data_IF_048712386625
#
_entry.id   IF_048712386625
#
_cell.length_a   1.000
_cell.length_b   1.000
_cell.length_c   1.000
_cell.angle_alpha   90.00
_cell.angle_beta   90.00
_cell.angle_gamma   90.00
#
_symmetry.space_group_name_H-M   'P 1'
#
loop_
_entity.id
_entity.type
_entity.pdbx_description
1 polymer ?
#
# COMPACT_ATOMS: atom_id res chain seq x y z
N UNK A 1 3.75 31.95 -54.56
CA UNK A 1 2.12 32.48 -54.09
C UNK A 1 1.71 32.23 -52.90
N UNK A 2 0.90 33.06 -51.82
CA UNK A 2 0.33 33.54 -50.91
C UNK A 2 0.50 32.33 -49.95
N UNK A 3 1.44 32.31 -48.86
CA UNK A 3 1.44 33.57 -47.63
C UNK A 3 -0.79 33.98 -47.22
N UNK A 4 -1.09 33.02 -45.90
CA UNK A 4 -1.69 34.15 -45.63
C UNK A 4 -1.59 33.93 -43.96
N UNK A 5 -1.61 35.03 -43.08
CA UNK A 5 -1.17 35.47 -41.67
C UNK A 5 -2.23 35.65 -41.44
N UNK A 6 -2.21 35.83 -39.73
CA UNK A 6 -2.53 36.97 -39.11
C UNK A 6 -4.11 36.58 -38.46
N UNK A 7 -4.62 36.87 -37.66
CA UNK A 7 -4.24 37.71 -36.29
C UNK A 7 -4.75 36.88 -34.69
N UNK A 8 -4.21 36.92 -33.74
CA UNK A 8 -3.89 38.01 -32.22
C UNK A 8 -5.38 37.93 -31.40
N UNK A 9 -5.27 37.73 -29.95
CA UNK A 9 -5.62 38.12 -28.75
C UNK A 9 -5.95 37.49 -27.44
N UNK A 10 -5.01 37.56 -26.85
CA UNK A 10 -4.80 38.41 -25.93
C UNK A 10 -5.65 38.68 -24.81
N UNK A 11 -6.39 38.14 -23.28
CA UNK A 11 -6.72 38.65 -21.88
C UNK A 11 -5.89 38.10 -20.84
N UNK A 12 -5.29 39.33 -20.41
CA UNK A 12 -4.65 39.17 -19.06
C UNK A 12 -6.08 38.48 -17.94
N UNK A 13 -5.67 38.30 -16.46
CA UNK A 13 -6.37 39.06 -15.48
C UNK A 13 -5.13 38.53 -14.15
N UNK A 14 -4.22 39.40 -13.84
CA UNK A 14 -3.89 39.32 -12.51
C UNK A 14 -4.42 39.67 -11.30
N UNK A 15 -4.40 38.75 -10.00
CA UNK A 15 -5.00 39.20 -9.12
C UNK A 15 -3.91 38.99 -8.20
N UNK A 16 -3.29 40.77 -7.55
CA UNK A 16 -2.54 41.52 -6.66
C UNK A 16 -3.75 41.23 -5.30
N UNK A 17 -3.54 40.86 -4.78
CA UNK A 17 -4.04 41.07 -3.03
C UNK A 17 -3.15 41.35 -2.59
N UNK A 18 -3.47 42.81 -1.43
CA UNK A 18 -2.31 43.41 -0.98
C UNK A 18 -3.28 44.01 0.24
N UNK A 19 -3.04 43.92 1.88
CA UNK A 19 -3.55 45.20 3.00
C UNK A 19 -4.74 44.59 3.65
N UNK A 20 -4.41 43.92 4.94
CA UNK A 20 -4.58 45.39 5.88
C UNK A 20 -4.14 44.29 7.05
N UNK A 21 -3.16 44.97 8.20
CA UNK A 21 -3.10 45.46 9.38
C UNK A 21 -4.71 45.48 10.26
N UNK A 22 -4.23 44.99 11.77
CA UNK A 22 -4.95 45.46 12.59
C UNK A 22 -4.05 45.17 14.07
N UNK A 23 -3.44 45.81 14.54
CA UNK A 23 -2.78 45.82 15.97
C UNK A 23 -4.21 45.69 16.68
N UNK A 24 -3.84 45.38 18.53
CA UNK A 24 -3.94 46.04 19.76
C UNK A 24 -3.63 45.14 20.60
N UNK A 25 -2.90 44.84 21.77
CA UNK A 25 -2.41 45.59 23.08
C UNK A 25 -2.71 44.36 24.00
N UNK A 26 -2.67 43.97 25.11
CA UNK A 26 -1.50 44.76 26.29
C UNK A 26 -0.83 43.88 27.26
N UNK A 27 0.07 44.11 27.90
CA UNK A 27 0.25 44.20 29.23
C UNK A 27 1.36 43.00 29.95
N UNK A 28 2.62 42.80 29.34
CA UNK A 28 3.74 43.24 30.67
C UNK A 28 3.45 42.80 32.36
N UNK A 29 4.55 42.29 32.61
CA UNK A 29 5.10 42.35 33.98
C UNK A 29 6.36 41.23 34.41
N UNK A 30 7.08 41.57 35.07
CA UNK A 30 8.24 42.14 35.02
C UNK A 30 9.82 42.00 35.65
N UNK A 31 10.47 42.18 35.03
CA UNK A 31 12.64 41.84 35.50
C UNK A 31 12.54 42.00 37.00
N UNK A 32 13.85 42.20 37.07
CA UNK A 32 15.02 41.52 37.32
C UNK A 32 15.66 40.81 38.46
N UNK A 33 16.42 40.13 38.39
CA UNK A 33 18.36 40.43 38.95
C UNK A 33 19.05 39.27 39.51
N UNK A 34 20.05 39.60 38.45
CA UNK A 34 21.29 38.44 38.55
C UNK A 34 22.46 39.21 39.48
N UNK A 35 23.80 38.38 40.44
CA UNK A 35 24.53 37.69 39.68
C UNK A 35 25.82 36.56 40.30
N UNK A 36 26.21 35.91 39.12
CA UNK A 36 27.60 35.50 39.49
C UNK A 36 28.11 33.98 39.78
N UNK A 37 28.27 33.60 38.39
CA UNK A 37 29.64 32.72 38.32
C UNK A 37 29.80 31.25 39.65
N UNK A 38 29.84 30.06 39.04
CA UNK A 38 31.07 29.24 38.00
C UNK A 38 31.40 28.09 37.81
N UNK A 39 31.67 27.71 36.64
CA UNK A 39 32.09 26.37 36.67
C UNK A 39 31.29 25.17 35.85
N UNK A 40 30.93 24.91 34.38
CA UNK A 40 31.65 23.58 33.91
C UNK A 40 30.77 22.26 33.73
N UNK A 41 29.67 22.01 32.83
CA UNK A 41 29.97 20.90 32.15
C UNK A 41 29.11 20.52 31.07
N UNK A 42 29.24 20.30 30.04
CA UNK A 42 28.23 19.23 29.12
C UNK A 42 26.96 19.33 29.34
N UNK A 43 26.33 19.87 27.69
CA UNK A 43 26.45 19.20 26.44
C UNK A 43 24.70 19.52 25.98
N UNK A 44 24.77 19.79 25.17
CA UNK A 44 23.69 20.33 24.47
C UNK A 44 22.66 19.17 23.91
N UNK A 45 21.29 19.79 24.39
CA UNK A 45 20.32 18.85 23.75
C UNK A 45 20.14 19.06 22.58
N UNK A 46 20.08 18.14 21.16
CA UNK A 46 19.68 18.29 20.21
C UNK A 46 19.10 16.87 20.23
N UNK A 47 17.44 16.69 19.86
CA UNK A 47 16.45 15.93 19.57
C UNK A 47 17.18 15.33 18.03
N UNK A 48 17.61 14.56 17.58
CA UNK A 48 16.89 13.74 16.53
C UNK A 48 17.47 12.34 16.47
N UNK A 49 17.07 11.61 15.35
CA UNK A 49 17.45 10.32 14.94
C UNK A 49 16.78 9.25 16.49
N UNK A 50 15.19 9.22 15.92
CA UNK A 50 14.41 8.00 16.13
C UNK A 50 13.60 7.60 14.63
N UNK A 51 14.22 7.98 13.33
CA UNK A 51 13.44 7.64 12.34
C UNK A 51 14.37 6.69 11.59
N UNK A 52 15.28 5.58 12.15
CA UNK A 52 15.72 4.88 10.91
C UNK A 52 16.22 3.38 11.47
N UNK A 53 15.26 3.20 11.88
CA UNK A 53 15.60 1.35 12.25
C UNK A 53 14.24 0.49 12.38
N UNK A 54 13.48 0.65 10.90
CA UNK A 54 12.88 -0.51 10.24
C UNK A 54 12.63 -0.47 9.22
N UNK A 55 13.97 -0.61 8.09
CA UNK A 55 14.33 -1.01 6.85
C UNK A 55 14.69 -1.86 7.16
N UNK A 56 13.78 -3.40 6.52
CA UNK A 56 14.20 -4.65 5.47
C UNK A 56 15.29 -5.58 6.42
N UNK A 57 14.87 -6.25 7.66
CA UNK A 57 15.74 -7.50 7.63
C UNK A 57 14.70 -8.64 7.31
N UNK A 58 13.98 -8.56 6.31
CA UNK A 58 13.78 -10.10 5.40
C UNK A 58 14.98 -10.90 6.01
N UNK A 59 15.17 -12.47 6.46
CA UNK A 59 16.05 -13.15 6.50
C UNK A 59 15.87 -13.55 4.97
N UNK A 60 17.54 -14.21 4.61
CA UNK A 60 17.70 -14.14 3.56
C UNK A 60 17.16 -15.24 2.92
N UNK A 61 16.54 -16.45 3.47
CA UNK A 61 16.30 -17.54 3.53
C UNK A 61 14.55 -17.72 3.53
N UNK A 62 13.96 -16.87 3.36
CA UNK A 62 12.18 -17.18 3.75
C UNK A 62 11.78 -17.14 2.04
N UNK A 63 11.76 -18.34 1.34
CA UNK A 63 11.08 -18.19 -0.30
C UNK A 63 9.79 -17.62 -0.07
N UNK A 64 8.75 -16.87 0.79
CA UNK A 64 7.76 -17.13 0.68
C UNK A 64 7.81 -15.36 0.89
N UNK A 65 6.44 -14.79 -0.22
CA UNK A 65 6.36 -13.35 -0.02
C UNK A 65 5.89 -12.91 1.68
N UNK A 66 6.26 -11.65 2.12
CA UNK A 66 5.94 -10.93 3.17
C UNK A 66 4.41 -11.10 3.16
N UNK A 67 3.78 -11.75 4.69
CA UNK A 67 2.78 -11.90 4.90
C UNK A 67 2.53 -11.86 6.40
N UNK A 68 1.28 -11.78 6.87
CA UNK A 68 1.13 -12.25 8.46
C UNK A 68 0.89 -13.56 8.42
N UNK A 69 0.66 -14.35 7.54
CA UNK A 69 0.33 -15.52 8.50
C UNK A 69 1.58 -16.63 8.67
N UNK A 70 3.07 -16.28 8.38
CA UNK A 70 4.21 -16.14 8.85
C UNK A 70 4.35 -15.65 10.03
N UNK A 71 4.83 -14.54 9.54
CA UNK A 71 5.11 -13.00 10.29
C UNK A 71 4.69 -13.60 12.19
N UNK A 72 3.22 -13.45 12.21
CA UNK A 72 2.39 -13.40 13.64
C UNK A 72 2.35 -15.25 13.79
N UNK A 73 2.78 -16.49 12.98
CA UNK A 73 3.20 -17.21 13.24
C UNK A 73 1.38 -18.31 13.21
N UNK A 74 0.27 -17.23 12.48
CA UNK A 74 -0.80 -18.28 12.48
C UNK A 74 -1.15 -19.35 11.57
N UNK A 75 -0.18 -19.66 10.73
CA UNK A 75 -0.26 -20.64 10.09
C UNK A 75 1.51 -21.22 9.43
N UNK A 76 1.49 -22.57 8.86
CA UNK A 76 3.17 -22.56 8.29
C UNK A 76 2.70 -23.33 6.66
N UNK A 77 3.51 -22.52 5.91
CA UNK A 77 3.34 -22.69 4.48
C UNK A 77 4.04 -23.85 3.86
N UNK A 78 3.51 -24.11 2.84
CA UNK A 78 4.40 -25.05 1.81
C UNK A 78 4.21 -24.67 0.75
N UNK A 79 5.14 -24.31 -0.23
CA UNK A 79 4.94 -23.96 -1.41
C UNK A 79 4.37 -24.62 -2.30
N UNK A 80 3.14 -24.41 -3.56
CA UNK A 80 2.86 -25.36 -4.06
C UNK A 80 3.29 -25.07 -5.71
N UNK A 81 3.36 -23.36 -6.07
CA UNK A 81 3.67 -22.93 -7.32
C UNK A 81 3.64 -21.22 -6.94
N UNK A 82 4.69 -20.61 -7.42
CA UNK A 82 5.16 -19.65 -7.91
C UNK A 82 4.78 -19.08 -9.47
N UNK A 83 4.31 -17.73 -9.82
CA UNK A 83 4.54 -17.59 -10.80
C UNK A 83 4.88 -15.83 -10.93
N UNK A 84 6.01 -15.86 -11.88
CA UNK A 84 6.59 -14.51 -12.09
C UNK A 84 6.18 -13.44 -12.99
N UNK A 85 5.83 -12.18 -13.29
CA UNK A 85 4.92 -11.41 -14.17
C UNK A 85 6.08 -10.28 -14.05
N UNK A 86 5.44 -9.46 -15.31
CA UNK A 86 5.45 -7.82 -15.13
C UNK A 86 4.70 -7.23 -16.23
N UNK A 87 3.50 -7.38 -16.23
CA UNK A 87 2.35 -6.93 -16.34
C UNK A 87 1.75 -5.88 -15.83
N UNK A 88 1.82 -4.66 -16.38
CA UNK A 88 1.56 -3.31 -15.67
C UNK A 88 -0.01 -2.77 -16.35
N UNK A 89 -0.73 -2.19 -15.86
CA UNK A 89 -1.87 -1.84 -15.85
C UNK A 89 -2.00 -0.26 -15.06
N UNK A 90 -2.20 0.91 -16.26
CA UNK A 90 -2.81 2.24 -15.63
C UNK A 90 -4.42 2.84 -15.76
N UNK A 91 -4.82 3.01 -14.92
CA UNK A 91 -5.86 3.86 -14.51
C UNK A 91 -5.61 5.54 -14.31
N UNK A 92 -5.94 6.40 -14.93
CA UNK A 92 -5.41 8.00 -14.36
C UNK A 92 -4.40 7.71 -13.99
N UNK A 93 -4.08 7.97 -12.57
CA UNK A 93 -3.03 8.79 -11.98
C UNK A 93 -2.17 7.41 -11.07
N UNK A 94 -2.89 6.15 -11.02
CA UNK A 94 -2.61 4.93 -10.75
C UNK A 94 -1.69 3.97 -11.32
N UNK A 95 -0.52 3.35 -11.60
CA UNK A 95 0.00 2.28 -12.55
C UNK A 95 0.20 1.24 -11.12
N UNK A 96 -0.63 0.23 -11.37
CA UNK A 96 -0.21 -1.00 -11.17
C UNK A 96 0.19 -2.06 -11.77
N UNK A 97 1.50 -2.69 -10.91
CA UNK A 97 2.21 -3.88 -11.99
C UNK A 97 2.02 -4.90 -10.83
N UNK A 98 1.32 -5.99 -11.64
CA UNK A 98 1.88 -7.43 -10.95
C UNK A 98 2.91 -8.46 -11.00
N UNK A 99 3.46 -8.32 -10.49
CA UNK A 99 5.12 -8.71 -9.84
C UNK A 99 5.11 -10.67 -10.09
N UNK A 100 4.31 -11.22 -8.99
CA UNK A 100 4.05 -12.20 -9.31
C UNK A 100 3.09 -12.66 -8.24
N UNK A 101 2.87 -14.18 -7.81
CA UNK A 101 1.95 -15.26 -7.30
C UNK A 101 2.31 -16.15 -6.59
N UNK A 102 2.36 -16.57 -5.43
CA UNK A 102 2.73 -17.58 -4.80
C UNK A 102 1.12 -18.17 -4.09
N UNK A 103 1.43 -19.97 -4.38
CA UNK A 103 0.28 -20.62 -3.80
C UNK A 103 0.77 -21.11 -2.95
N UNK A 104 -0.01 -21.32 -1.71
CA UNK A 104 1.27 -22.02 -0.57
C UNK A 104 -0.17 -22.57 -0.23
N UNK A 105 0.18 -24.09 0.60
CA UNK A 105 -0.57 -24.43 1.42
C UNK A 105 -0.51 -24.44 2.61
N UNK A 106 -1.49 -23.88 3.54
CA UNK A 106 -1.64 -23.61 5.01
C UNK A 106 -1.40 -24.94 5.49
N UNK A 107 -1.20 -25.13 6.75
CA UNK A 107 -1.31 -25.80 8.64
C UNK A 107 -1.44 -24.61 9.36
N UNK A 108 -2.77 -24.52 9.39
CA UNK A 108 -2.86 -23.19 10.80
C UNK A 108 -1.92 -23.85 11.97
N UNK A 109 -1.70 -22.91 12.58
CA UNK A 109 -1.49 -23.31 14.29
C UNK A 109 -2.36 -23.50 15.13
N UNK A 110 -2.49 -24.65 15.85
CA UNK A 110 -3.62 -24.80 17.03
C UNK A 110 -3.82 -23.48 17.69
N UNK A 111 -3.55 -22.70 17.78
CA UNK A 111 -4.20 -21.47 18.54
C UNK A 111 -4.97 -20.95 17.35
N UNK A 112 -4.77 -20.82 16.19
CA UNK A 112 -5.82 -20.20 14.98
C UNK A 112 -6.58 -21.21 14.35
N UNK A 113 -6.98 -22.33 14.85
CA UNK A 113 -8.10 -23.72 14.15
C UNK A 113 -9.26 -22.88 14.56
N UNK A 114 -9.93 -22.23 15.22
CA UNK A 114 -10.76 -21.93 15.14
C UNK A 114 -11.30 -20.67 14.21
N UNK A 115 -10.50 -20.03 13.56
CA UNK A 115 -9.79 -18.94 12.32
C UNK A 115 -10.32 -19.85 11.42
N UNK A 116 -9.80 -20.98 11.09
CA UNK A 116 -10.53 -21.81 9.73
C UNK A 116 -11.49 -22.35 9.46
N UNK A 117 -12.59 -22.50 10.92
CA UNK A 117 -13.84 -23.19 10.35
C UNK A 117 -14.78 -23.15 9.58
N UNK A 118 -14.10 -21.99 8.68
CA UNK A 118 -14.98 -21.52 7.68
C UNK A 118 -14.65 -22.30 6.14
N UNK A 119 -13.35 -23.07 6.03
CA UNK A 119 -12.98 -23.87 5.29
C UNK A 119 -13.69 -25.43 5.60
N UNK A 120 -13.85 -25.82 4.62
CA UNK A 120 -14.54 -27.04 4.33
C UNK A 120 -13.33 -28.15 5.10
N UNK A 121 -12.53 -28.87 4.86
CA UNK A 121 -11.42 -28.82 5.82
C UNK A 121 -9.90 -28.02 6.00
N UNK A 122 -9.98 -27.50 7.53
CA UNK A 122 -9.02 -26.79 8.00
C UNK A 122 -7.34 -27.37 7.69
N UNK A 123 -6.80 -28.58 6.99
CA UNK A 123 -5.53 -28.75 7.20
C UNK A 123 -5.62 -28.91 5.26
N UNK A 124 -6.56 -28.50 4.48
CA UNK A 124 -6.80 -28.35 3.12
C UNK A 124 -6.83 -26.81 2.76
N UNK A 125 -6.18 -26.25 3.04
CA UNK A 125 -6.77 -24.49 2.87
C UNK A 125 -5.41 -23.86 1.91
N UNK A 126 -5.34 -23.28 0.86
CA UNK A 126 -4.22 -22.13 -0.16
C UNK A 126 -4.53 -21.34 0.16
N UNK A 127 -3.24 -20.47 0.51
CA UNK A 127 -3.18 -19.03 0.32
C UNK A 127 -2.77 -19.01 -0.91
N UNK A 128 -3.08 -17.83 -1.78
CA UNK A 128 -2.62 -17.05 -3.16
C UNK A 128 -2.44 -15.64 -2.73
N UNK A 129 -0.64 -14.96 -2.54
CA UNK A 129 -0.33 -14.22 -2.03
C UNK A 129 -0.03 -13.81 -3.20
N UNK A 130 -0.48 -12.52 -4.17
CA UNK A 130 0.18 -11.64 -4.89
C UNK A 130 0.90 -10.50 -4.69
N UNK A 131 1.89 -10.19 -5.47
CA UNK A 131 2.60 -9.02 -5.02
C UNK A 131 2.69 -7.88 -6.30
N UNK A 132 2.29 -6.94 -5.87
CA UNK A 132 1.96 -5.98 -6.96
C UNK A 132 2.59 -4.38 -6.38
N UNK A 133 3.32 -4.11 -7.48
CA UNK A 133 3.95 -2.66 -7.34
C UNK A 133 3.07 -1.63 -7.64
N UNK A 134 2.77 -0.54 -6.77
CA UNK A 134 1.87 0.80 -6.98
C UNK A 134 2.96 1.83 -7.36
N UNK A 135 1.69 2.46 -8.52
CA UNK A 135 3.06 3.80 -8.63
C UNK A 135 1.93 4.70 -8.10
N UNK A 136 1.81 5.85 -7.52
CA UNK A 136 0.87 7.03 -7.49
C UNK A 136 1.98 8.06 -8.10
N UNK A 137 1.58 8.36 -9.21
CA UNK A 137 1.76 9.35 -10.19
C UNK A 137 0.45 10.90 -10.09
N UNK A 138 -0.37 10.68 -9.09
CA UNK A 138 -1.54 11.71 -8.59
C UNK A 138 -0.95 12.73 -7.86
N UNK A 139 -1.73 13.27 -6.96
CA UNK A 139 -1.12 14.77 -6.17
C UNK A 139 -1.71 14.39 -4.80
N UNK A 140 -2.48 13.27 -4.11
CA UNK A 140 -2.97 12.72 -3.23
C UNK A 140 -1.70 11.87 -2.48
N UNK A 141 -1.77 11.62 -1.10
CA UNK A 141 -1.27 10.43 -0.77
C UNK A 141 -2.23 9.10 -0.77
N UNK A 142 -1.81 7.80 -1.32
CA UNK A 142 -2.66 6.89 -1.04
C UNK A 142 -2.10 5.80 -0.19
N UNK A 143 -3.19 5.40 0.84
CA UNK A 143 -3.07 4.54 1.76
C UNK A 143 -3.34 2.82 0.80
N UNK A 144 -2.81 2.03 1.00
CA UNK A 144 -2.84 0.84 0.29
C UNK A 144 -2.96 -0.31 1.19
N UNK A 145 -3.13 0.23 2.62
CA UNK A 145 -4.01 -1.27 3.58
C UNK A 145 -5.14 -1.06 3.03
N UNK A 146 -6.34 -0.71 1.99
CA UNK A 146 -7.57 -0.32 2.02
C UNK A 146 -8.09 -0.59 0.63
N UNK A 147 -6.80 -1.29 0.01
CA UNK A 147 -6.60 -1.52 -1.37
C UNK A 147 -7.52 -2.92 -1.48
N UNK A 148 -8.83 -3.13 -2.13
CA UNK A 148 -9.86 -3.75 -2.68
C UNK A 148 -9.47 -4.91 -3.85
N UNK A 149 -9.17 -6.56 -3.75
CA UNK A 149 -8.56 -7.16 -4.87
C UNK A 149 -10.08 -8.05 -4.57
N UNK A 150 -10.13 -8.94 -5.41
CA UNK A 150 -10.89 -10.27 -5.87
C UNK A 150 -9.84 -11.63 -6.65
N UNK A 151 -9.86 -12.29 -5.95
CA UNK A 151 -9.44 -13.20 -7.03
C UNK A 151 -9.87 -14.21 -7.55
N UNK A 152 -10.40 -14.20 -8.92
CA UNK A 152 -11.52 -14.76 -9.50
C UNK A 152 -11.28 -15.82 -10.63
N UNK A 153 -12.66 -16.51 -10.58
CA UNK A 153 -13.06 -17.58 -11.62
C UNK A 153 -13.90 -17.23 -12.68
N UNK A 154 -14.21 -18.15 -13.23
CA UNK A 154 -15.40 -17.98 -14.13
C UNK A 154 -16.89 -18.17 -13.16
N UNK A 155 -16.67 -18.90 -12.42
CA UNK A 155 -17.70 -19.41 -11.05
C UNK A 155 -17.77 -18.73 -10.13
N UNK A 156 -16.83 -18.09 -9.35
CA UNK A 156 -16.90 -17.52 -8.39
C UNK A 156 -15.69 -16.65 -7.74
N UNK A 157 -15.64 -15.86 -6.78
CA UNK A 157 -14.71 -14.67 -6.43
C UNK A 157 -14.46 -15.06 -5.22
N UNK A 158 -13.29 -14.44 -4.46
CA UNK A 158 -12.82 -14.20 -3.46
C UNK A 158 -12.12 -13.45 -3.13
N UNK A 159 -12.72 -12.37 -2.77
CA UNK A 159 -11.89 -11.14 -1.62
C UNK A 159 -10.49 -11.33 -0.66
N UNK A 160 -9.76 -10.45 -0.88
CA UNK A 160 -8.85 -10.27 -0.70
C UNK A 160 -8.75 -10.21 1.16
N UNK A 161 -7.73 -10.40 2.15
CA UNK A 161 -7.36 -10.99 3.50
C UNK A 161 -6.93 -9.56 4.04
N UNK A 162 -7.52 -8.04 3.98
CA UNK A 162 -6.96 -7.46 4.34
C UNK A 162 -5.73 -7.71 5.76
N UNK A 163 -6.52 -8.04 6.89
CA UNK A 163 -5.71 -8.40 7.92
C UNK A 163 -4.34 -9.54 7.93
N UNK A 164 -4.46 -10.28 6.96
CA UNK A 164 -3.29 -11.34 6.39
C UNK A 164 -2.70 -10.38 6.04
N UNK A 165 -2.45 -9.49 5.18
CA UNK A 165 -1.32 -8.88 4.29
C UNK A 165 -0.26 -8.20 5.45
N UNK A 166 0.67 -8.36 4.66
CA UNK A 166 1.95 -7.56 5.62
C UNK A 166 1.44 -5.88 4.76
N UNK A 167 2.23 -5.11 5.95
CA UNK A 167 1.88 -3.67 5.86
C UNK A 167 2.40 -2.66 4.91
N UNK A 168 1.74 -2.61 4.11
CA UNK A 168 2.08 -1.71 2.50
C UNK A 168 2.41 -0.17 3.09
N UNK A 169 2.04 0.53 4.58
CA UNK A 169 1.76 2.11 4.37
C UNK A 169 0.55 2.96 3.90
N UNK A 170 1.22 3.92 3.35
CA UNK A 170 0.70 5.07 2.40
C UNK A 170 2.07 5.22 1.66
N UNK A 171 1.79 5.32 -0.01
CA UNK A 171 2.51 6.34 -1.00
C UNK A 171 2.54 7.67 -1.57
N UNK A 172 3.06 8.49 -1.19
CA UNK A 172 2.90 9.70 -0.83
C UNK A 172 2.79 9.83 -2.92
N UNK A 173 2.90 10.96 -3.67
CA UNK A 173 2.61 11.50 -4.83
C UNK A 173 4.35 10.99 -5.58
N UNK A 174 4.11 10.72 -6.77
CA UNK A 174 5.88 10.28 -7.49
C UNK A 174 6.23 9.01 -6.97
N UNK A 175 5.98 8.27 -5.90
CA UNK A 175 6.25 6.82 -5.02
C UNK A 175 5.69 6.14 -5.83
N UNK A 176 7.04 4.86 -5.54
CA UNK A 176 6.41 3.35 -5.26
C UNK A 176 6.32 2.46 -4.58
N UNK A 177 5.35 1.86 -4.47
CA UNK A 177 5.58 0.60 -2.82
C UNK A 177 5.13 -0.96 -3.24
N UNK A 178 5.52 -1.45 -2.56
CA UNK A 178 5.13 -2.80 -3.07
C UNK A 178 4.09 -3.36 -1.98
N UNK A 179 2.94 -3.80 -2.67
CA UNK A 179 1.75 -4.54 -1.77
C UNK A 179 1.72 -6.23 -2.15
N UNK A 180 1.59 -6.77 -0.40
CA UNK A 180 1.19 -7.95 -0.63
C UNK A 180 -0.35 -8.35 -0.79
N UNK A 181 -0.94 -8.61 -1.69
CA UNK A 181 -2.30 -9.20 -1.36
C UNK A 181 -3.09 -10.33 -1.43
N UNK A 182 -3.30 -11.37 -0.01
CA UNK A 182 -3.65 -12.36 0.41
C UNK A 182 -5.09 -12.74 0.49
N UNK A 183 -5.71 -14.28 -0.77
CA UNK A 183 -6.48 -14.56 -0.61
C UNK A 183 -6.40 -16.31 0.24
N UNK A 184 -7.76 -16.22 0.62
CA UNK A 184 -7.80 -17.86 1.28
C UNK A 184 -8.57 -18.54 0.20
N UNK A 185 -8.37 -19.98 0.11
CA UNK A 185 -9.63 -21.09 -0.73
C UNK A 185 -9.17 -22.65 -0.09
N UNK A 186 -10.20 -23.07 -0.56
CA UNK A 186 -10.05 -24.69 -0.58
C UNK A 186 -9.10 -25.00 -1.26
N UNK A 187 -8.49 -26.47 -0.51
CA UNK A 187 -7.53 -26.82 -1.94
C UNK A 187 -7.59 -27.48 -2.65
N UNK A 188 -9.00 -28.04 -2.89
CA UNK A 188 -9.93 -28.47 -4.30
C UNK A 188 -10.16 -27.68 -5.04
N UNK A 189 -10.70 -26.01 -5.00
CA UNK A 189 -11.10 -25.75 -5.34
C UNK A 189 -9.65 -24.76 -6.58
N UNK A 190 -8.16 -24.80 -5.63
CA UNK A 190 -7.06 -24.64 -5.94
C UNK A 190 -6.73 -25.60 -7.66
N UNK A 191 -7.34 -26.93 -7.18
CA UNK A 191 -7.28 -28.28 -8.96
C UNK A 191 -7.80 -28.25 -9.43
N UNK A 192 -9.01 -27.69 -9.10
CA UNK A 192 -10.18 -27.87 -10.56
C UNK A 192 -9.97 -26.86 -11.40
N UNK A 193 -9.61 -25.67 -10.85
CA UNK A 193 -9.75 -24.12 -11.53
C UNK A 193 -8.10 -24.40 -12.16
N UNK A 194 -8.31 -24.06 -13.93
CA UNK A 194 -7.45 -23.61 -15.32
C UNK A 194 -7.07 -22.50 -15.45
N UNK A 195 -7.72 -21.92 -14.59
CA UNK A 195 -7.39 -20.12 -14.62
C UNK A 195 -7.45 -19.31 -13.56
N UNK A 196 -7.46 -18.06 -13.13
CA UNK A 196 -7.83 -17.24 -11.77
C UNK A 196 -7.49 -15.81 -12.83
N UNK A 197 -8.38 -14.77 -12.23
CA UNK A 197 -8.16 -13.52 -12.74
C UNK A 197 -8.15 -12.83 -11.56
N UNK A 198 -7.36 -11.64 -11.43
CA UNK A 198 -6.69 -10.95 -10.42
C UNK A 198 -7.06 -9.53 -10.46
N UNK A 199 -8.32 -9.37 -9.99
CA UNK A 199 -9.27 -8.15 -10.15
C UNK A 199 -9.03 -6.88 -8.91
N UNK A 200 -8.58 -5.62 -9.42
CA UNK A 200 -8.27 -4.90 -8.31
C UNK A 200 -9.51 -3.87 -8.53
N UNK A 201 -10.35 -3.90 -7.60
CA UNK A 201 -11.64 -3.04 -7.60
C UNK A 201 -11.81 -1.89 -6.90
N UNK A 202 -10.63 -1.29 -5.74
CA UNK A 202 -11.02 -0.24 -5.11
C UNK A 202 -9.26 0.26 -4.94
N UNK A 203 -9.41 0.78 -4.80
CA UNK A 203 -8.16 2.07 -4.47
C UNK A 203 -8.19 3.35 -3.67
N UNK A 204 -8.57 3.68 -2.57
CA UNK A 204 -8.75 4.96 -2.26
C UNK A 204 -7.74 5.68 -1.88
N UNK A 205 -8.00 7.18 -1.90
CA UNK A 205 -7.33 8.17 -1.20
C UNK A 205 -7.84 8.22 0.62
N UNK A 206 -6.92 9.20 1.12
CA UNK A 206 -7.11 9.82 2.30
C UNK A 206 -8.38 10.15 2.96
N UNK A 207 -9.54 10.43 1.66
CA UNK A 207 -10.64 10.68 2.32
C UNK A 207 -11.76 9.83 1.73
N UNK A 208 -11.17 8.35 1.22
CA UNK A 208 -12.00 7.41 1.19
C UNK A 208 -12.73 7.65 -0.24
N UNK A 209 -11.97 8.56 -1.14
CA UNK A 209 -12.74 8.66 -2.69
C UNK A 209 -11.84 7.56 -3.53
N UNK A 210 -12.65 6.51 -4.56
CA UNK A 210 -11.77 5.83 -5.09
C UNK A 210 -11.59 5.98 -6.13
N UNK A 211 -9.94 6.00 -6.35
CA UNK A 211 -9.45 6.21 -7.45
C UNK A 211 -9.26 5.48 -9.09
N UNK A 212 -9.80 4.66 -8.39
CA UNK A 212 -10.26 4.05 -9.91
C UNK A 212 -10.97 4.27 -10.35
N UNK A 213 -11.21 4.52 -11.79
CA UNK A 213 -12.17 4.88 -12.85
C UNK A 213 -12.78 3.69 -13.36
N UNK A 214 -11.70 2.36 -13.67
CA UNK A 214 -12.49 1.30 -13.62
C UNK A 214 -11.81 0.08 -13.19
N UNK A 215 -12.12 -0.92 -12.52
CA UNK A 215 -10.97 -2.18 -12.28
C UNK A 215 -9.68 -2.64 -13.19
N UNK A 216 -8.63 -2.69 -12.49
CA UNK A 216 -7.65 -2.78 -13.23
C UNK A 216 -7.63 -4.64 -13.18
N UNK A 217 -7.48 -5.71 -14.43
CA UNK A 217 -7.49 -6.85 -14.24
C UNK A 217 -6.38 -7.52 -14.61
N UNK A 218 -5.92 -8.93 -14.11
CA UNK A 218 -4.67 -9.57 -14.79
C UNK A 218 -4.87 -11.03 -14.87
N UNK A 219 -4.97 -11.44 -15.90
CA UNK A 219 -5.17 -12.95 -16.32
C UNK A 219 -4.04 -13.99 -15.75
N UNK A 220 -4.18 -14.52 -14.74
CA UNK A 220 -3.22 -15.65 -14.20
C UNK A 220 -3.17 -16.76 -14.73
N UNK A 221 -2.42 -17.29 -16.03
CA UNK A 221 -2.18 -18.60 -16.57
C UNK A 221 -2.37 -19.93 -14.79
N UNK A 222 -2.76 -20.89 -15.80
CA UNK A 222 -3.03 -22.34 -14.94
C UNK A 222 -1.37 -22.49 -14.34
N UNK A 223 -2.20 -23.12 -12.90
CA UNK A 223 -0.85 -23.39 -12.03
C UNK A 223 -0.27 -24.77 -12.20
#
# INVERSE_FOLDING_TARGET
MKLFRIPVALLLCAIALALSACSNDDKAADEPKTPAADAAAEGNEDTDALSAELTDTVSADNPFFPDRLTKDSVAEKEMLSEQNFDQSETDDNLEVTLKGIQYTKLKPADSYEESFTGFKDPEKIVAATAMLEVKNDGEEPVPLKDMGAFLETSTYRILNHNVLEADSGEIEPGQTSTKYVVFLMDQADYKEEDDFSLRISSITDTEEEDLLAADITFDLPAN
#
